data_IF_693232766232
#
_entry.id   IF_693232766232
#
_cell.length_a   1.000
_cell.length_b   1.000
_cell.length_c   1.000
_cell.angle_alpha   90.00
_cell.angle_beta   90.00
_cell.angle_gamma   90.00
#
_symmetry.space_group_name_H-M   'P 1'
#
loop_
_entity.id
_entity.type
_entity.pdbx_description
1 polymer ?
#
# COMPACT_ATOMS: atom_id res chain seq x y z
N UNK A 1 9.05 -33.08 -15.47
CA UNK A 1 9.24 -31.40 -15.50
C UNK A 1 8.78 -30.75 -16.57
N UNK A 2 8.87 -31.77 -18.03
CA UNK A 2 8.33 -30.99 -18.97
C UNK A 2 6.61 -31.21 -19.11
N UNK A 3 6.29 -31.92 -18.65
CA UNK A 3 4.48 -31.96 -18.63
C UNK A 3 4.19 -31.15 -18.08
N UNK A 4 5.01 -30.62 -16.81
CA UNK A 4 3.89 -29.97 -15.63
C UNK A 4 4.34 -28.48 -16.29
N UNK A 5 4.74 -27.99 -16.94
CA UNK A 5 5.54 -26.77 -17.85
C UNK A 5 3.73 -26.91 -18.73
N UNK A 6 3.51 -27.51 -19.84
CA UNK A 6 3.20 -27.80 -20.33
C UNK A 6 1.39 -27.80 -20.11
N UNK A 7 1.12 -28.35 -18.85
CA UNK A 7 -0.20 -27.65 -18.05
C UNK A 7 -0.51 -26.70 -17.53
N UNK A 8 0.62 -25.68 -17.72
CA UNK A 8 1.06 -24.33 -16.87
C UNK A 8 0.65 -23.15 -17.91
N UNK A 9 1.14 -23.74 -19.45
CA UNK A 9 1.29 -22.84 -20.43
C UNK A 9 0.63 -21.55 -20.39
N UNK A 10 -0.92 -21.81 -20.32
CA UNK A 10 -2.11 -21.06 -20.47
C UNK A 10 -2.12 -19.71 -19.66
N UNK A 11 -1.29 -20.40 -18.26
CA UNK A 11 -1.05 -19.45 -17.04
C UNK A 11 -0.19 -18.47 -16.96
N UNK A 12 0.90 -19.47 -17.72
CA UNK A 12 2.17 -18.37 -18.20
C UNK A 12 1.56 -17.29 -19.20
N UNK A 13 1.05 -17.48 -19.78
CA UNK A 13 0.82 -16.60 -20.75
C UNK A 13 -0.37 -15.57 -20.35
N UNK A 14 -0.96 -15.86 -19.35
CA UNK A 14 -1.62 -14.67 -19.19
C UNK A 14 -0.73 -13.35 -18.30
N UNK A 15 -0.02 -14.60 -17.53
CA UNK A 15 1.30 -13.22 -16.38
C UNK A 15 1.99 -12.39 -17.50
N UNK A 16 2.35 -13.71 -18.15
CA UNK A 16 3.16 -12.39 -19.20
C UNK A 16 2.23 -11.30 -19.65
N UNK A 17 1.34 -11.65 -20.46
CA UNK A 17 0.35 -10.59 -21.12
C UNK A 17 0.49 -9.31 -20.45
N UNK A 18 0.06 -9.72 -18.89
CA UNK A 18 0.00 -8.89 -17.63
C UNK A 18 1.08 -8.16 -17.49
N UNK A 19 2.63 -8.36 -17.61
CA UNK A 19 3.67 -7.86 -17.34
C UNK A 19 4.17 -7.38 -18.74
N UNK A 20 3.69 -7.56 -20.12
CA UNK A 20 3.50 -6.86 -21.16
C UNK A 20 3.03 -5.66 -20.67
N UNK A 21 1.55 -5.51 -20.09
CA UNK A 21 0.69 -4.15 -20.29
C UNK A 21 1.70 -2.94 -19.19
N UNK A 22 2.03 -3.96 -18.07
CA UNK A 22 2.68 -3.28 -16.97
C UNK A 22 3.77 -2.83 -17.42
N UNK A 23 4.47 -3.63 -17.73
CA UNK A 23 5.99 -2.72 -18.66
C UNK A 23 5.52 -1.81 -19.30
N UNK A 24 4.49 -1.79 -20.40
CA UNK A 24 4.45 -0.31 -21.14
C UNK A 24 4.15 0.82 -20.68
N UNK A 25 3.32 0.52 -18.95
CA UNK A 25 2.80 1.63 -18.42
C UNK A 25 3.64 2.25 -17.90
N UNK A 26 4.69 1.33 -17.64
CA UNK A 26 6.27 2.05 -16.79
C UNK A 26 6.98 2.97 -18.46
N UNK A 27 7.14 2.20 -19.14
CA UNK A 27 7.67 2.72 -19.90
C UNK A 27 7.27 4.12 -20.48
N UNK A 28 5.89 4.06 -20.60
CA UNK A 28 5.18 5.18 -21.70
C UNK A 28 5.37 6.11 -19.84
N UNK A 29 5.37 6.41 -18.74
CA UNK A 29 5.63 7.21 -17.86
C UNK A 29 6.98 7.71 -17.80
N UNK A 30 8.14 6.86 -17.89
CA UNK A 30 9.71 6.98 -18.71
C UNK A 30 9.61 8.15 -19.26
N UNK A 31 8.87 7.98 -20.49
CA UNK A 31 8.74 8.83 -21.79
C UNK A 31 8.19 10.13 -21.98
N UNK A 32 6.90 10.51 -21.03
CA UNK A 32 6.44 11.07 -20.69
C UNK A 32 7.55 12.11 -19.51
N UNK A 33 8.21 11.59 -18.90
CA UNK A 33 9.17 12.55 -17.97
C UNK A 33 10.77 12.86 -18.44
N UNK A 34 10.58 11.83 -20.03
CA UNK A 34 11.84 12.02 -20.82
C UNK A 34 13.08 11.85 -19.59
N UNK A 35 13.00 10.89 -19.33
CA UNK A 35 14.02 9.78 -18.31
C UNK A 35 15.22 9.98 -19.24
N UNK A 36 16.45 10.61 -18.61
CA UNK A 36 17.58 10.30 -19.72
C UNK A 36 19.16 10.34 -18.65
N UNK A 37 19.86 10.42 -19.16
CA UNK A 37 21.25 9.90 -18.83
C UNK A 37 21.70 11.10 -17.14
N UNK A 38 20.87 12.32 -17.65
CA UNK A 38 21.64 13.45 -16.51
C UNK A 38 20.99 12.68 -15.01
N UNK A 39 19.26 12.04 -15.12
CA UNK A 39 18.65 12.15 -13.94
C UNK A 39 19.84 10.91 -13.56
N UNK A 40 20.28 10.11 -13.45
CA UNK A 40 21.49 9.26 -13.19
C UNK A 40 22.71 9.89 -12.24
N UNK A 41 23.05 10.71 -12.88
CA UNK A 41 23.87 11.76 -12.57
C UNK A 41 24.27 11.64 -10.21
N UNK A 42 25.04 11.92 -9.62
CA UNK A 42 25.37 12.03 -8.81
C UNK A 42 24.80 13.37 -8.12
N UNK A 43 24.27 13.46 -7.08
CA UNK A 43 23.75 14.74 -6.15
C UNK A 43 24.27 15.04 -4.36
N UNK A 44 24.47 16.08 -4.28
CA UNK A 44 24.82 16.17 -3.21
C UNK A 44 23.76 15.22 -1.61
N UNK A 45 22.22 14.89 -2.30
CA UNK A 45 21.89 14.26 -0.93
C UNK A 45 21.42 14.88 -0.31
N UNK A 46 21.53 16.25 -0.11
CA UNK A 46 20.86 17.44 0.43
C UNK A 46 19.26 17.47 0.06
N UNK A 47 18.46 16.80 -1.18
CA UNK A 47 17.31 16.91 -1.96
C UNK A 47 17.32 18.77 -2.73
N UNK A 48 18.18 19.67 -2.43
CA UNK A 48 18.25 20.51 -3.46
C UNK A 48 18.36 20.37 -5.02
N UNK A 49 17.23 20.60 -5.83
CA UNK A 49 18.01 20.68 -7.24
C UNK A 49 18.19 19.62 -8.19
N UNK A 50 17.41 18.23 -6.94
CA UNK A 50 17.94 16.80 -7.18
C UNK A 50 16.71 16.50 -8.32
N UNK A 51 16.99 17.06 -9.19
CA UNK A 51 15.99 16.66 -11.16
C UNK A 51 16.04 14.93 -10.89
N UNK A 52 16.81 14.12 -10.71
CA UNK A 52 16.96 12.83 -10.72
C UNK A 52 15.77 12.17 -9.93
N UNK A 53 15.84 12.64 -8.83
CA UNK A 53 14.82 12.46 -7.53
C UNK A 53 13.01 12.79 -7.80
N UNK A 54 13.50 13.76 -8.10
CA UNK A 54 12.44 14.48 -8.34
C UNK A 54 11.16 13.95 -9.36
N UNK A 55 12.21 13.93 -10.81
CA UNK A 55 11.60 13.21 -11.71
C UNK A 55 11.18 11.53 -11.75
N UNK A 56 12.20 11.15 -10.55
CA UNK A 56 11.74 9.53 -10.21
C UNK A 56 10.30 8.96 -9.41
N UNK A 57 10.09 10.27 -8.49
CA UNK A 57 8.33 11.25 -8.20
C UNK A 57 7.57 11.24 -9.08
N UNK A 58 7.90 11.60 -10.47
CA UNK A 58 6.70 12.26 -11.81
C UNK A 58 6.36 10.57 -12.17
N UNK A 59 7.63 10.02 -12.39
CA UNK A 59 7.78 8.31 -12.86
C UNK A 59 6.61 7.18 -12.17
N UNK A 60 6.92 7.34 -10.70
CA UNK A 60 5.76 6.90 -9.77
C UNK A 60 4.09 7.36 -9.87
N UNK A 61 4.71 8.58 -9.74
CA UNK A 61 2.77 9.30 -9.69
C UNK A 61 2.16 8.98 -10.90
N UNK A 62 2.90 8.77 -12.33
CA UNK A 62 2.42 8.99 -13.50
C UNK A 62 1.95 7.14 -14.13
N UNK A 63 3.04 6.31 -13.41
CA UNK A 63 2.69 4.83 -13.57
C UNK A 63 1.52 4.48 -12.85
N UNK A 64 1.45 4.75 -11.64
CA UNK A 64 0.39 4.58 -10.92
C UNK A 64 -1.02 5.32 -10.82
N UNK A 65 -0.50 6.21 -11.23
CA UNK A 65 -1.57 7.49 -11.54
C UNK A 65 -2.59 7.96 -10.31
N UNK A 66 -1.10 8.21 -9.84
CA UNK A 66 -1.68 8.99 -8.78
C UNK A 66 -1.01 10.35 -8.69
N UNK A 67 -1.99 11.48 -7.77
CA UNK A 67 -1.73 12.73 -7.61
C UNK A 67 0.00 13.05 -7.60
N UNK A 68 0.64 12.13 -6.22
CA UNK A 68 1.84 12.12 -6.37
C UNK A 68 2.49 11.28 -5.75
N UNK A 69 3.85 10.95 -5.94
CA UNK A 69 4.41 9.70 -5.18
C UNK A 69 5.93 10.56 -4.42
N UNK A 70 6.18 9.71 -3.23
CA UNK A 70 7.15 9.76 -2.40
C UNK A 70 8.49 9.02 -2.39
N UNK A 71 9.61 9.32 -2.90
CA UNK A 71 10.20 7.93 -3.69
C UNK A 71 11.85 8.19 -3.32
N UNK A 72 12.23 8.40 -1.83
CA UNK A 72 13.65 8.70 -1.48
C UNK A 72 14.33 7.36 -0.74
N UNK A 73 15.54 7.60 -0.90
CA UNK A 73 16.31 6.89 -0.43
C UNK A 73 16.61 6.98 1.36
N UNK A 74 16.21 7.96 1.73
CA UNK A 74 15.95 7.94 3.13
C UNK A 74 14.52 7.43 3.95
N UNK A 75 13.71 6.86 3.01
CA UNK A 75 12.92 5.82 3.55
C UNK A 75 14.03 4.62 3.49
N UNK A 76 14.25 4.07 4.43
CA UNK A 76 14.95 2.76 4.64
C UNK A 76 14.61 1.28 3.98
N UNK A 77 13.34 0.92 4.20
CA UNK A 77 12.30 0.11 4.24
C UNK A 77 11.08 0.01 3.95
N UNK A 78 10.52 -1.33 3.61
CA UNK A 78 8.88 -0.80 3.80
C UNK A 78 8.41 -0.21 4.79
N UNK A 79 8.50 -1.39 6.33
CA UNK A 79 8.18 -0.80 7.53
C UNK A 79 8.40 0.60 8.06
N UNK A 80 9.42 1.63 7.39
CA UNK A 80 9.37 3.11 7.51
C UNK A 80 8.86 3.94 6.70
N UNK A 81 8.68 3.10 5.92
CA UNK A 81 7.59 4.02 4.96
C UNK A 81 6.13 3.92 5.27
N UNK A 82 5.51 2.60 5.65
CA UNK A 82 4.42 2.85 6.64
C UNK A 82 4.42 3.42 7.82
N UNK A 83 5.29 3.42 8.76
CA UNK A 83 5.48 4.21 9.93
C UNK A 83 5.67 5.59 9.71
N UNK A 84 6.12 6.25 8.78
CA UNK A 84 6.05 7.37 8.29
C UNK A 84 4.51 7.76 7.71
N UNK A 85 4.12 7.36 7.06
CA UNK A 85 2.56 7.19 6.47
C UNK A 85 1.63 7.62 7.91
N UNK A 86 1.66 6.27 8.76
CA UNK A 86 0.72 6.36 9.94
C UNK A 86 1.22 7.43 10.78
N UNK A 87 2.27 7.85 11.09
CA UNK A 87 2.76 9.43 11.88
C UNK A 87 2.40 10.42 11.22
N UNK A 88 2.10 10.62 10.08
CA UNK A 88 1.85 11.63 9.58
C UNK A 88 0.52 12.26 9.50
N UNK A 89 -0.66 10.55 9.67
CA UNK A 89 -1.60 11.13 9.32
C UNK A 89 -2.64 10.72 11.05
N UNK A 90 -1.67 10.14 11.68
CA UNK A 90 -1.99 10.19 13.33
C UNK A 90 -1.77 11.20 14.27
N UNK A 91 -2.75 11.46 15.12
CA UNK A 91 -2.21 12.48 16.81
C UNK A 91 -2.88 11.66 17.54
N UNK A 92 -2.72 12.04 18.56
CA UNK A 92 -2.89 11.46 19.98
C UNK A 92 -4.90 11.68 20.23
N UNK A 93 -4.98 10.59 20.53
CA UNK A 93 -6.71 10.61 20.28
C UNK A 93 -7.15 10.11 18.96
N UNK A 94 -6.67 10.05 18.37
CA UNK A 94 -6.86 9.31 16.68
C UNK A 94 -7.18 8.13 17.26
N UNK A 95 -7.72 7.31 15.99
CA UNK A 95 -8.05 5.44 15.82
C UNK A 95 -7.58 5.37 15.08
N UNK A 96 -6.72 4.50 14.37
CA UNK A 96 -6.35 3.91 13.41
C UNK A 96 -7.04 2.32 13.49
N UNK A 97 -7.96 2.03 12.62
CA UNK A 97 -8.65 1.29 12.48
C UNK A 97 -8.09 -0.12 10.89
N UNK A 98 -8.20 -1.19 11.24
CA UNK A 98 -7.32 -2.45 10.50
C UNK A 98 -8.95 -2.57 9.68
N UNK A 99 -9.25 -2.95 8.83
CA UNK A 99 -9.49 -3.85 8.33
C UNK A 99 -9.91 -4.85 7.78
N UNK A 100 -8.87 -5.36 7.31
CA UNK A 100 -7.97 -6.63 6.46
C UNK A 100 -7.40 -7.80 7.87
N UNK A 101 -7.52 -7.66 8.95
CA UNK A 101 -7.42 -8.21 10.09
C UNK A 101 -6.26 -7.32 10.23
N UNK A 102 -5.27 -8.09 11.49
CA UNK A 102 -3.99 -7.50 12.25
C UNK A 102 -3.07 -7.54 10.87
N UNK A 103 -2.57 -5.92 10.97
CA UNK A 103 -0.89 -5.79 10.05
C UNK A 103 -0.47 -6.39 10.05
N UNK A 104 0.58 -6.41 9.29
CA UNK A 104 2.15 -7.25 9.33
C UNK A 104 2.88 -7.29 10.40
N UNK A 105 3.84 -8.34 10.68
CA UNK A 105 3.87 -8.37 12.10
C UNK A 105 4.84 -7.29 11.85
N UNK A 106 5.55 -6.60 11.64
CA UNK A 106 6.64 -5.52 11.69
C UNK A 106 6.03 -4.14 11.88
N UNK A 107 4.34 -3.73 11.68
CA UNK A 107 3.96 -2.83 12.12
C UNK A 107 3.21 -3.46 13.86
N UNK A 108 3.37 -4.18 13.88
CA UNK A 108 2.74 -4.67 15.69
C UNK A 108 3.19 -3.79 16.66
N UNK A 109 4.85 -4.07 16.68
CA UNK A 109 5.38 -2.92 17.59
C UNK A 109 5.84 -0.73 16.95
N UNK A 110 5.29 -0.75 15.78
CA UNK A 110 5.04 0.53 15.23
C UNK A 110 3.84 0.97 16.01
N UNK A 111 2.59 0.25 15.94
CA UNK A 111 1.60 0.71 16.20
C UNK A 111 1.52 0.37 17.91
N UNK A 112 2.03 -0.65 18.00
CA UNK A 112 1.52 -0.78 19.71
C UNK A 112 0.94 -1.84 20.09
N UNK A 113 0.67 -2.55 19.05
CA UNK A 113 -0.04 -4.06 19.34
C UNK A 113 0.36 -5.21 20.06
N UNK A 114 1.86 -5.04 19.78
CA UNK A 114 2.67 -5.38 20.52
C UNK A 114 3.06 -4.02 21.41
N UNK A 115 3.61 -3.97 23.07
CA UNK A 115 3.69 -2.99 23.45
C UNK A 115 5.55 -2.86 23.29
N UNK A 116 5.49 -1.49 22.56
CA UNK A 116 6.83 -1.11 22.02
C UNK A 116 7.24 0.24 22.36
N UNK A 117 8.10 0.52 23.31
CA UNK A 117 8.86 2.03 23.70
C UNK A 117 8.28 2.92 21.89
N UNK A 118 7.99 4.19 21.98
CA UNK A 118 7.68 5.03 20.99
C UNK A 118 6.70 4.73 20.00
N UNK A 119 5.60 3.75 20.52
CA UNK A 119 4.53 2.80 19.67
C UNK A 119 3.69 4.36 19.53
N UNK A 120 2.75 4.26 18.43
CA UNK A 120 1.90 5.05 17.78
C UNK A 120 0.67 5.02 19.64
N UNK A 121 0.31 3.58 20.22
CA UNK A 121 -0.39 3.50 21.09
C UNK A 121 0.16 4.48 22.71
N UNK A 122 1.72 4.21 22.56
CA UNK A 122 2.53 5.54 24.16
C UNK A 122 1.75 6.95 23.11
N UNK A 123 1.68 7.61 22.18
CA UNK A 123 1.58 8.23 21.64
C UNK A 123 -0.15 8.96 21.79
N UNK A 124 -0.82 7.94 22.46
CA UNK A 124 -1.80 7.79 22.49
C UNK A 124 -3.05 7.89 21.67
N UNK A 125 -2.47 7.24 20.55
CA UNK A 125 -3.23 6.50 18.95
C UNK A 125 -4.17 5.16 19.86
N UNK A 126 -5.52 5.33 19.46
CA UNK A 126 -5.80 3.98 19.71
C UNK A 126 -5.79 3.11 18.14
N UNK A 127 -5.90 1.67 18.58
CA UNK A 127 -6.00 0.42 17.80
C UNK A 127 -7.48 -0.44 17.67
N UNK A 128 -8.01 -0.39 16.63
CA UNK A 128 -8.75 -1.32 16.78
C UNK A 128 -8.36 -2.23 15.62
N UNK A 129 -9.19 -3.96 15.15
CA UNK A 129 -9.44 -4.05 13.66
C UNK A 129 -10.70 -5.10 13.27
N UNK A 130 -11.18 -4.85 12.50
CA UNK A 130 -11.78 -6.50 11.85
C UNK A 130 -11.66 -7.10 10.73
N UNK A 131 -11.51 -8.67 11.16
CA UNK A 131 -10.63 -9.77 10.46
C UNK A 131 -11.47 -9.84 9.38
N UNK A 132 -10.98 -10.64 8.08
CA UNK A 132 -11.56 -11.00 7.08
C UNK A 132 -12.36 -12.17 7.69
N UNK A 133 -13.36 -12.11 6.47
CA UNK A 133 -14.50 -13.09 6.95
C UNK A 133 -13.31 -14.82 6.62
N UNK A 134 -14.51 -16.26 6.97
CA UNK A 134 -13.45 -17.39 6.60
C UNK A 134 -13.22 -17.53 5.46
N UNK A 135 -14.01 -16.90 4.05
CA UNK A 135 -13.74 -17.09 2.73
C UNK A 135 -12.47 -15.69 2.27
N UNK A 136 -11.77 -15.86 3.07
CA UNK A 136 -11.28 -14.24 2.99
C UNK A 136 -11.63 -12.82 2.51
N UNK A 137 -12.61 -12.90 2.04
CA UNK A 137 -13.37 -11.36 1.83
C UNK A 137 -13.65 -10.78 3.00
N UNK A 138 -14.05 -9.35 2.47
CA UNK A 138 -13.67 -7.93 3.68
C UNK A 138 -15.78 -8.68 4.53
N UNK A 139 -15.73 -8.52 6.12
CA UNK A 139 -16.86 -8.66 6.74
C UNK A 139 -17.24 -6.79 6.57
N UNK A 140 -18.01 -6.14 5.85
CA UNK A 140 -18.47 -5.07 5.36
C UNK A 140 -20.15 -4.20 6.07
N UNK A 141 -20.34 -5.24 6.85
CA UNK A 141 -21.20 -4.89 7.89
C UNK A 141 -20.74 -4.78 8.94
N UNK A 142 -19.34 -5.51 9.27
CA UNK A 142 -18.82 -5.12 10.95
C UNK A 142 -17.81 -3.79 10.25
N UNK A 143 -17.46 -3.84 9.35
CA UNK A 143 -16.51 -2.25 9.06
C UNK A 143 -17.20 -1.39 9.21
N UNK A 144 -18.52 -1.42 8.67
CA UNK A 144 -19.36 0.00 9.07
C UNK A 144 -19.57 0.16 10.43
N UNK A 145 -19.82 -1.04 10.67
CA UNK A 145 -20.37 -0.76 12.12
C UNK A 145 -19.05 -0.12 13.05
N UNK A 146 -17.71 -0.51 12.49
CA UNK A 146 -16.75 -0.19 13.35
C UNK A 146 -15.96 1.00 13.39
N UNK A 147 -16.79 1.67 11.91
CA UNK A 147 -16.11 3.37 12.07
C UNK A 147 -16.78 3.90 13.39
N UNK A 148 -16.10 4.89 13.50
CA UNK A 148 -16.63 5.33 14.73
C UNK A 148 -15.65 6.96 14.51
N UNK A 149 -16.60 8.22 15.40
CA UNK A 149 -16.09 9.68 15.19
C UNK A 149 -14.52 9.58 15.26
N UNK A 150 -14.14 8.71 16.30
CA UNK A 150 -12.39 8.60 16.35
C UNK A 150 -11.35 8.07 15.35
N UNK A 151 -12.21 7.55 14.55
CA UNK A 151 -12.04 6.99 13.25
C UNK A 151 -10.84 7.72 12.32
N UNK A 152 -10.12 7.53 12.55
CA UNK A 152 -8.95 9.05 11.60
C UNK A 152 -8.30 7.91 9.81
N UNK A 153 -7.76 6.91 10.20
CA UNK A 153 -7.06 6.18 9.41
C UNK A 153 -7.84 4.68 9.40
N UNK A 154 -8.02 4.64 8.33
CA UNK A 154 -8.64 3.06 8.26
C UNK A 154 -7.17 2.33 7.49
N UNK A 155 -6.67 1.25 7.78
CA UNK A 155 -5.62 0.42 7.32
C UNK A 155 -6.36 -0.79 6.56
N UNK A 156 -5.73 -0.67 5.18
CA UNK A 156 -5.62 -2.12 4.20
C UNK A 156 -4.57 -2.80 4.38
N UNK A 157 -4.00 -3.80 4.59
CA UNK A 157 -3.28 -5.08 4.08
C UNK A 157 -3.46 -5.48 3.08
N UNK A 158 -2.97 -5.40 1.56
CA UNK A 158 -3.64 -5.87 0.16
C UNK A 158 -3.14 -7.33 0.31
N UNK A 159 -1.48 -7.55 0.97
CA UNK A 159 -0.62 -8.89 0.44
C UNK A 159 -0.82 -9.72 2.01
N UNK A 160 -1.04 -10.80 1.32
CA UNK A 160 -1.19 -11.95 2.90
C UNK A 160 -0.56 -12.56 3.29
N UNK A 161 0.77 -11.88 3.09
CA UNK A 161 2.30 -12.03 3.79
C UNK A 161 2.27 -13.80 4.05
N UNK A 162 2.75 -14.28 4.88
CA UNK A 162 2.74 -15.46 5.20
C UNK A 162 1.50 -16.63 6.06
N UNK A 163 0.04 -15.63 6.01
CA UNK A 163 -0.91 -15.91 6.28
C UNK A 163 -1.94 -17.11 5.15
N UNK A 164 -2.16 -17.99 5.73
CA UNK A 164 -2.95 -18.25 4.80
C UNK A 164 -4.53 -18.42 3.93
N UNK A 165 -4.51 -17.11 3.42
CA UNK A 165 -5.52 -16.39 2.94
C UNK A 165 -5.68 -15.92 1.38
N UNK A 166 -6.40 -15.70 0.73
CA UNK A 166 -5.87 -15.07 -0.89
C UNK A 166 -5.90 -13.69 -0.80
N UNK A 167 -4.82 -13.09 -1.41
CA UNK A 167 -4.19 -11.43 -1.71
C UNK A 167 -5.67 -10.97 -2.31
N UNK A 168 -6.27 -9.92 -1.55
CA UNK A 168 -7.49 -8.57 -2.05
C UNK A 168 -6.97 -8.52 -3.43
N UNK A 169 -8.17 -8.48 -4.15
CA UNK A 169 -7.96 -7.53 -5.47
C UNK A 169 -7.81 -5.97 -5.29
N UNK A 170 -7.97 -5.43 -6.05
CA UNK A 170 -7.96 -3.90 -5.99
C UNK A 170 -9.66 -3.72 -6.56
N UNK A 171 -10.27 -4.57 -6.87
CA UNK A 171 -12.11 -4.19 -7.24
C UNK A 171 -12.57 -4.49 -5.64
N UNK A 172 -12.40 -5.98 -4.62
CA UNK A 172 -12.61 -5.75 -3.32
C UNK A 172 -12.00 -4.69 -2.64
N UNK A 173 -10.46 -4.47 -2.28
CA UNK A 173 -10.43 -3.57 -1.73
C UNK A 173 -11.49 -1.90 -1.79
N UNK A 174 -11.28 -1.47 -3.63
CA UNK A 174 -12.34 -0.60 -4.04
C UNK A 174 -13.81 -0.66 -3.16
N UNK A 175 -14.09 -1.94 -3.33
CA UNK A 175 -15.58 -2.22 -1.92
C UNK A 175 -15.72 -1.94 -0.91
N UNK A 176 -14.38 -2.18 -0.23
CA UNK A 176 -14.28 -1.67 1.13
C UNK A 176 -13.98 -0.38 1.36
N UNK A 177 -13.35 0.44 0.75
CA UNK A 177 -12.94 2.19 0.30
C UNK A 177 -14.58 2.32 0.42
N UNK A 178 -15.36 1.90 -0.58
CA UNK A 178 -16.75 2.51 -0.72
C UNK A 178 -17.53 2.59 0.17
N UNK A 179 -17.60 1.24 1.12
CA UNK A 179 -18.02 1.12 2.43
C UNK A 179 -17.72 2.37 3.51
N UNK A 180 -16.66 2.32 3.65
CA UNK A 180 -15.69 3.05 4.45
C UNK A 180 -16.06 4.85 4.59
N UNK A 181 -16.07 5.20 2.93
CA UNK A 181 -16.60 6.70 2.69
C UNK A 181 -18.02 6.85 2.54
N UNK A 182 -18.44 6.10 2.39
CA UNK A 182 -20.38 6.11 2.69
C UNK A 182 -20.66 6.25 4.32
N UNK A 183 -19.69 6.18 5.42
CA UNK A 183 -19.47 6.42 6.88
C UNK A 183 -19.16 7.38 6.99
N UNK A 184 -17.54 7.82 6.41
CA UNK A 184 -16.86 8.75 6.93
C UNK A 184 -16.48 9.07 5.93
N UNK A 185 -16.80 10.06 4.98
CA UNK A 185 -16.33 10.84 3.89
C UNK A 185 -14.62 11.55 3.47
N UNK A 186 -14.51 11.94 5.29
CA UNK A 186 -12.95 12.55 5.50
C UNK A 186 -12.21 11.28 5.85
N UNK A 187 -12.33 10.40 5.98
CA UNK A 187 -11.62 9.47 6.40
C UNK A 187 -10.46 9.26 5.93
N UNK A 188 -9.01 8.88 6.59
CA UNK A 188 -7.98 8.76 5.10
C UNK A 188 -8.11 7.49 5.15
N UNK A 189 -7.27 6.44 3.63
CA UNK A 189 -7.07 5.18 3.86
C UNK A 189 -6.12 5.10 3.06
N UNK A 190 -5.05 4.56 4.05
CA UNK A 190 -4.39 3.46 3.65
C UNK A 190 -4.17 2.44 3.08
N UNK A 191 -3.27 2.06 2.54
CA UNK A 191 -3.60 0.59 1.69
C UNK A 191 -1.73 0.23 1.69
N UNK A 192 -1.47 -0.56 2.12
CA UNK A 192 -0.35 -1.60 2.49
C UNK A 192 -0.56 -2.33 0.82
N UNK A 193 0.43 -1.92 -0.02
CA UNK A 193 0.35 -3.02 -1.00
C UNK A 193 1.89 -3.58 -1.40
N UNK A 194 2.45 -3.91 -0.84
CA UNK A 194 3.32 -4.78 -0.50
C UNK A 194 3.35 -5.57 -1.49
N UNK A 195 3.97 -6.31 -2.73
CA UNK A 195 4.12 -6.95 -3.85
C UNK A 195 3.18 -6.88 -4.20
N UNK A 196 2.00 -5.72 -4.19
CA UNK A 196 0.77 -5.77 -5.32
C UNK A 196 0.82 -4.96 -6.79
N UNK A 197 2.39 -4.26 -6.85
CA UNK A 197 2.31 -3.23 -7.55
C UNK A 197 2.24 -3.76 -9.26
N UNK A 198 2.35 -4.66 -9.52
CA UNK A 198 2.05 -5.39 -10.80
C UNK A 198 1.49 -6.19 -10.72
N UNK A 199 0.40 -7.05 -9.77
CA UNK A 199 -0.15 -8.23 -10.27
C UNK A 199 -1.11 -8.38 -10.97
N UNK A 200 -1.93 -7.01 -11.18
CA UNK A 200 -3.43 -6.82 -11.93
C UNK A 200 -2.98 -5.16 -13.08
N UNK A 201 -3.60 -5.09 -14.33
CA UNK A 201 -3.41 -4.21 -14.80
C UNK A 201 -3.99 -2.40 -14.26
N UNK A 202 -4.31 -2.56 -13.43
CA UNK A 202 -4.54 -1.53 -12.94
C UNK A 202 -4.06 -0.21 -12.51
#
# INVERSE_FOLDING_TARGET
GENILETLASRFAEIDARAEINQAKVLAAMQKNRVNATHFAASTGYGYDDEGRDNLERVYADAFHTEAALVRPQITCGTHALAVALSANLLPGDELLAISGKPYDTLEEVIGIRPSPCSLAEYGVSYRQVDLLDDGSFDLPAIRAAISAKTKLIHIQRSKGYQPRPTLSVAQIGEAIAVCRAVKPDVTIMVDNCYGEFVETI
#
